data_IF_999849135986
#
_entry.id   IF_999849135986
#
_cell.length_a   1.000
_cell.length_b   1.000
_cell.length_c   1.000
_cell.angle_alpha   90.00
_cell.angle_beta   90.00
_cell.angle_gamma   90.00
#
_symmetry.space_group_name_H-M   'P 1'
#
loop_
_entity.id
_entity.type
_entity.pdbx_description
1 polymer ?
#
# COMPACT_ATOMS: atom_id res chain seq x y z
N UNK A 1 9.47 -1.71 0.34
CA UNK A 1 8.34 -0.61 1.30
C UNK A 1 7.28 -1.28 0.72
N UNK A 2 6.10 -1.43 1.66
CA UNK A 2 5.05 -1.92 2.06
C UNK A 2 4.07 -0.73 2.01
N UNK A 3 3.16 -1.00 1.12
CA UNK A 3 1.72 -0.11 1.37
C UNK A 3 2.33 1.60 0.69
N UNK A 4 1.85 2.84 1.08
CA UNK A 4 2.54 3.86 1.04
C UNK A 4 4.11 3.93 0.89
N UNK A 5 4.19 3.07 2.31
CA UNK A 5 6.35 3.08 2.49
C UNK A 5 6.92 2.68 1.00
N UNK A 6 5.62 1.60 0.18
CA UNK A 6 6.26 1.19 -1.12
C UNK A 6 6.44 2.40 -2.22
N UNK A 7 5.43 3.51 -1.56
CA UNK A 7 5.56 4.34 -2.95
C UNK A 7 7.17 5.30 -2.06
N UNK A 8 7.46 5.31 -1.08
CA UNK A 8 8.19 6.33 -0.36
C UNK A 8 9.84 5.77 -0.82
N UNK A 9 9.98 4.58 -1.27
CA UNK A 9 11.09 3.90 -1.17
C UNK A 9 11.45 3.80 -2.94
N UNK A 10 10.25 4.22 -3.57
CA UNK A 10 10.16 4.63 -4.79
C UNK A 10 10.66 6.07 -5.12
N UNK A 11 10.77 6.89 -4.54
CA UNK A 11 10.86 8.28 -4.31
C UNK A 11 12.41 8.61 -3.92
N UNK A 12 12.26 7.56 -2.63
CA UNK A 12 13.76 7.64 -1.87
C UNK A 12 15.44 7.12 -3.68
N UNK A 13 14.58 5.96 -4.01
CA UNK A 13 15.52 5.29 -5.07
C UNK A 13 15.60 6.40 -6.53
N UNK A 14 15.18 7.56 -6.50
CA UNK A 14 15.16 8.34 -7.12
C UNK A 14 16.98 9.63 -6.52
N UNK A 15 16.79 9.61 -5.54
CA UNK A 15 17.85 10.37 -5.03
C UNK A 15 19.03 9.63 -4.31
N UNK A 16 19.02 8.17 -4.11
CA UNK A 16 19.95 7.63 -3.75
C UNK A 16 19.88 6.24 -4.63
N UNK A 17 21.16 5.63 -5.55
CA UNK A 17 21.60 4.53 -6.03
C UNK A 17 20.97 3.33 -5.81
N UNK A 18 20.23 2.69 -5.94
CA UNK A 18 20.04 0.76 -5.12
C UNK A 18 19.86 0.04 -6.48
N UNK A 19 20.29 -1.10 -6.51
CA UNK A 19 19.97 -2.01 -7.06
C UNK A 19 18.86 -2.41 -7.30
N UNK A 20 17.87 -2.46 -6.28
CA UNK A 20 16.56 -3.17 -6.61
C UNK A 20 16.09 -2.60 -5.42
N UNK A 21 14.24 -2.25 -5.79
CA UNK A 21 13.29 -1.41 -5.13
C UNK A 21 12.17 -2.25 -5.05
N UNK A 22 12.16 -3.30 -3.89
CA UNK A 22 10.80 -4.17 -3.31
C UNK A 22 10.17 -3.46 -2.79
N UNK A 23 9.09 -3.64 -3.67
CA UNK A 23 7.45 -2.79 -2.99
C UNK A 23 6.56 -4.03 -2.78
N UNK A 24 5.64 -4.39 -1.88
CA UNK A 24 4.54 -4.96 -1.53
C UNK A 24 3.39 -4.23 -1.22
N UNK A 25 2.43 -5.09 -1.65
CA UNK A 25 0.38 -4.43 -1.28
C UNK A 25 1.15 -2.76 -1.67
N UNK A 26 1.70 -2.43 -2.99
CA UNK A 26 1.67 -0.96 -3.40
C UNK A 26 1.10 -0.68 -4.73
N UNK A 27 1.91 0.47 -5.15
CA UNK A 27 1.58 0.87 -6.69
C UNK A 27 2.78 1.31 -7.23
N UNK A 28 3.15 1.14 -8.58
CA UNK A 28 4.00 1.52 -8.78
C UNK A 28 4.22 3.31 -9.67
N UNK A 29 2.79 3.22 -10.08
CA UNK A 29 2.53 4.75 -10.47
C UNK A 29 1.46 5.13 -10.54
N UNK A 30 1.03 6.07 -10.64
CA UNK A 30 -0.06 6.63 -10.50
C UNK A 30 -1.08 6.18 -11.48
N UNK A 31 -0.87 5.54 -12.40
CA UNK A 31 -1.60 5.11 -13.30
C UNK A 31 -2.35 3.83 -12.36
N UNK A 32 -1.73 3.27 -11.62
CA UNK A 32 -2.30 2.40 -11.37
C UNK A 32 -2.68 2.18 -9.70
N UNK A 33 -3.04 3.74 -10.06
CA UNK A 33 -3.99 3.83 -8.32
C UNK A 33 -5.37 3.59 -8.70
N UNK A 34 -6.54 3.29 -7.63
CA UNK A 34 -7.69 2.63 -8.07
C UNK A 34 -8.52 4.46 -8.77
N UNK A 35 -9.92 4.37 -9.17
CA UNK A 35 -10.86 4.73 -9.61
C UNK A 35 -11.37 6.28 -8.58
N UNK A 36 -11.22 5.61 -7.20
CA UNK A 36 -11.87 5.88 -6.38
C UNK A 36 -10.61 6.76 -6.07
N UNK A 37 -9.07 6.65 -5.80
CA UNK A 37 -8.56 7.83 -5.60
C UNK A 37 -7.97 8.63 -6.57
N UNK A 38 -8.17 8.16 -7.96
CA UNK A 38 -7.81 9.14 -8.92
C UNK A 38 -9.53 10.37 -8.94
N UNK A 39 -10.72 10.06 -8.71
CA UNK A 39 -11.65 10.88 -8.30
C UNK A 39 -11.36 11.64 -6.78
N UNK A 40 -10.79 10.90 -6.33
CA UNK A 40 -10.48 12.19 -4.81
C UNK A 40 -9.40 12.87 -5.33
N UNK A 41 -8.42 12.67 -6.09
CA UNK A 41 -7.86 13.79 -6.41
C UNK A 41 -8.53 14.91 -7.35
N UNK A 42 -9.39 14.55 -8.56
CA UNK A 42 -10.22 15.20 -8.90
C UNK A 42 -10.63 16.55 -7.98
N UNK A 43 -11.84 15.59 -6.74
CA UNK A 43 -12.87 16.48 -6.65
C UNK A 43 -11.81 17.35 -5.07
N UNK A 44 -10.23 17.00 -4.90
CA UNK A 44 -9.87 17.51 -3.39
C UNK A 44 -10.18 16.31 -2.42
N UNK A 45 -11.42 15.22 -2.39
CA UNK A 45 -11.85 14.74 -1.12
C UNK A 45 -11.01 14.44 -0.53
N UNK A 46 -9.98 14.21 -0.36
CA UNK A 46 -9.01 13.84 0.15
C UNK A 46 -8.70 15.38 1.54
N UNK A 47 -9.22 16.10 1.11
CA UNK A 47 -9.01 17.34 2.40
C UNK A 47 -10.32 17.35 3.09
N UNK A 48 -10.92 16.23 3.05
CA UNK A 48 -12.54 16.01 3.53
C UNK A 48 -12.54 15.03 4.44
N UNK A 49 -11.21 14.50 4.78
CA UNK A 49 -11.09 13.07 5.48
C UNK A 49 -11.69 13.66 7.36
N UNK A 50 -13.04 12.76 7.49
CA UNK A 50 -13.18 12.92 9.57
C UNK A 50 -12.01 12.59 10.11
N UNK A 51 -11.73 13.59 10.92
CA UNK A 51 -10.89 13.34 11.99
C UNK A 51 -11.33 12.11 13.04
N UNK A 52 -12.38 11.76 13.49
CA UNK A 52 -12.93 10.37 13.76
C UNK A 52 -12.62 9.09 13.18
N UNK A 53 -11.80 9.02 12.19
CA UNK A 53 -11.59 8.07 11.36
C UNK A 53 -9.95 7.79 11.58
N UNK A 54 -9.32 9.11 11.76
CA UNK A 54 -7.75 9.33 11.87
C UNK A 54 -7.64 8.81 13.48
N UNK A 55 -8.28 8.47 14.33
CA UNK A 55 -8.27 8.55 15.93
C UNK A 55 -8.38 7.43 16.36
N UNK A 56 -9.02 6.56 15.13
CA UNK A 56 -9.34 5.25 15.69
C UNK A 56 -9.46 4.08 14.79
N UNK A 57 -8.22 3.42 15.01
CA UNK A 57 -7.55 2.19 14.62
C UNK A 57 -8.61 1.21 13.75
N UNK A 58 -9.70 1.13 14.55
CA UNK A 58 -10.95 -0.43 14.39
C UNK A 58 -11.47 0.72 13.60
N UNK A 59 -12.03 1.77 13.48
CA UNK A 59 -13.14 2.34 11.95
C UNK A 59 -11.90 2.43 11.16
N UNK A 60 -10.92 3.24 11.13
CA UNK A 60 -9.45 2.97 10.11
C UNK A 60 -9.43 1.15 9.50
N UNK A 61 -9.10 0.48 10.27
CA UNK A 61 -9.09 -0.80 9.64
C UNK A 61 -10.43 -1.26 8.90
N UNK A 62 -11.67 -1.03 9.55
CA UNK A 62 -12.77 -1.43 8.69
C UNK A 62 -13.19 -1.22 7.80
N UNK A 63 -12.72 0.59 7.52
CA UNK A 63 -12.88 1.01 6.03
C UNK A 63 -11.71 0.77 5.42
N UNK A 64 -10.63 0.37 5.30
CA UNK A 64 -9.50 0.07 4.61
C UNK A 64 -10.14 -1.23 4.28
N UNK A 65 -10.50 -1.89 5.26
CA UNK A 65 -10.02 -3.87 5.10
C UNK A 65 -11.42 -4.64 4.95
N UNK A 66 -12.87 -3.72 5.52
CA UNK A 66 -13.97 -4.64 5.32
C UNK A 66 -14.55 -4.83 6.60
N UNK A 67 -15.54 -6.02 6.62
CA UNK A 67 -16.21 -6.08 8.25
C UNK A 67 -15.43 -7.46 8.32
N UNK A 68 -14.48 -7.85 7.48
CA UNK A 68 -13.98 -9.66 7.78
C UNK A 68 -12.56 -9.07 8.61
N UNK A 69 -12.40 -7.49 9.13
CA UNK A 69 -11.30 -7.20 9.89
C UNK A 69 -11.40 -7.45 11.44
N UNK A 70 -12.78 -7.47 11.95
CA UNK A 70 -12.76 -7.82 12.88
C UNK A 70 -12.37 -9.23 13.95
N UNK A 71 -12.33 -10.17 13.05
CA UNK A 71 -11.53 -11.28 13.81
C UNK A 71 -10.18 -11.24 13.55
N UNK A 72 -9.35 -10.32 13.04
CA UNK A 72 -7.97 -10.05 13.27
C UNK A 72 -7.17 -8.69 13.64
N UNK A 73 -8.29 -8.15 14.68
CA UNK A 73 -8.00 -6.95 14.69
C UNK A 73 -6.62 -6.75 15.41
N UNK A 74 -5.94 -7.72 16.18
CA UNK A 74 -4.91 -7.08 16.66
C UNK A 74 -3.75 -7.32 15.89
N UNK A 75 -3.76 -8.11 14.67
CA UNK A 75 -2.97 -8.09 13.90
C UNK A 75 -3.04 -6.58 12.57
N UNK A 76 -4.26 -5.99 12.74
CA UNK A 76 -4.66 -4.79 12.00
C UNK A 76 -3.82 -3.67 13.05
N UNK A 77 -4.06 -3.42 14.14
CA UNK A 77 -3.44 -2.47 15.63
C UNK A 77 -1.83 -2.83 15.42
N UNK A 78 -0.81 -3.67 15.21
CA UNK A 78 0.15 -4.25 14.87
C UNK A 78 0.36 -3.59 13.40
N UNK A 79 -0.08 -3.43 12.52
CA UNK A 79 0.14 -2.67 11.40
C UNK A 79 -0.21 -1.05 10.95
N UNK A 80 -1.29 -0.77 11.60
CA UNK A 80 -1.33 0.47 12.24
C UNK A 80 -1.15 1.37 13.40
N UNK A 81 0.21 0.71 13.74
CA UNK A 81 0.29 0.93 15.57
C UNK A 81 0.35 2.83 15.06
N UNK A 82 0.76 3.38 13.70
CA UNK A 82 0.64 4.75 13.32
C UNK A 82 -0.52 5.12 13.23
N UNK A 83 -1.55 5.93 14.25
CA UNK A 83 -2.44 6.35 14.04
C UNK A 83 -2.74 8.36 14.58
N UNK A 84 -1.11 8.96 13.89
CA UNK A 84 -1.28 10.26 13.92
C UNK A 84 -2.15 10.75 13.03
N UNK A 85 -3.25 11.49 13.09
CA UNK A 85 -3.99 12.24 12.43
C UNK A 85 -3.18 13.01 11.56
N UNK A 86 -1.87 13.97 11.98
CA UNK A 86 -1.81 14.94 10.77
C UNK A 86 -0.36 13.76 9.64
N UNK A 87 0.03 12.52 10.29
CA UNK A 87 0.33 11.66 9.79
C UNK A 87 -0.66 11.04 8.84
N UNK A 88 -1.45 10.80 8.78
CA UNK A 88 -2.05 10.26 8.34
C UNK A 88 -2.62 10.94 6.81
N UNK A 89 -3.34 12.09 7.06
CA UNK A 89 -4.15 13.04 6.66
C UNK A 89 -2.49 13.32 5.19
N UNK A 90 -1.11 13.44 5.98
CA UNK A 90 -0.17 13.95 5.05
C UNK A 90 -0.01 12.48 4.07
N UNK A 91 0.03 11.13 4.71
CA UNK A 91 0.34 9.85 3.88
C UNK A 91 -0.86 10.11 2.36
N UNK A 92 -2.21 10.38 2.97
CA UNK A 92 -3.07 9.94 2.23
C UNK A 92 -3.55 11.20 1.02
N UNK A 93 -2.95 12.67 1.10
CA UNK A 93 -2.47 13.70 0.36
C UNK A 93 -1.44 13.24 -0.39
N UNK A 94 -0.33 12.43 0.14
CA UNK A 94 1.18 12.29 -0.82
C UNK A 94 0.44 11.06 -1.58
N UNK A 95 -0.25 10.33 -1.48
CA UNK A 95 -0.40 8.80 -2.01
C UNK A 95 -1.35 9.38 -3.27
N UNK A 96 -2.14 10.06 -3.07
CA UNK A 96 -3.33 10.52 -3.70
C UNK A 96 -2.91 11.69 -4.75
N UNK A 97 -2.17 12.37 -4.57
CA UNK A 97 -1.56 13.47 -5.29
C UNK A 97 -0.29 12.97 -6.23
N UNK A 98 0.04 11.91 -5.93
CA UNK A 98 1.87 10.96 -6.54
C UNK A 98 1.63 11.43 -8.15
N UNK A 99 2.83 11.52 -8.45
CA UNK A 99 3.31 12.29 -9.98
C UNK A 99 3.78 11.05 -10.66
N UNK A 100 4.11 9.89 -10.21
CA UNK A 100 5.31 8.51 -11.08
C UNK A 100 3.72 8.53 -12.28
N UNK A 101 4.43 8.70 -13.12
CA UNK A 101 3.60 8.30 -14.68
C UNK A 101 3.97 6.81 -15.08
N UNK A 102 4.98 6.81 -15.03
CA UNK A 102 5.88 5.48 -15.21
C UNK A 102 6.90 4.73 -14.22
N UNK A 103 6.76 3.31 -14.32
CA UNK A 103 7.23 2.43 -12.96
C UNK A 103 8.67 2.91 -13.20
N UNK A 104 9.31 2.48 -11.98
CA UNK A 104 10.61 2.24 -12.13
C UNK A 104 11.28 0.83 -12.78
N UNK A 105 12.50 0.89 -13.35
CA UNK A 105 12.86 -0.23 -14.32
C UNK A 105 13.27 -1.08 -13.25
N UNK A 106 14.43 -1.00 -11.72
CA UNK A 106 14.67 -1.59 -10.86
C UNK A 106 13.86 -1.84 -9.91
N UNK A 107 12.18 -1.66 -10.22
CA UNK A 107 11.32 -2.27 -9.11
C UNK A 107 10.74 -3.44 -9.30
N UNK A 108 10.50 -4.66 -8.44
CA UNK A 108 10.23 -5.67 -8.29
C UNK A 108 9.13 -5.16 -6.86
N UNK A 109 7.51 -5.75 -7.93
CA UNK A 109 6.00 -5.47 -7.10
C UNK A 109 5.55 -6.93 -6.54
N UNK A 110 5.25 -7.02 -5.91
CA UNK A 110 4.69 -8.48 -5.12
C UNK A 110 3.21 -7.82 -4.69
N UNK A 111 2.38 -8.90 -4.78
CA UNK A 111 1.00 -7.84 -4.82
C UNK A 111 0.10 -9.09 -4.82
N UNK A 112 -1.29 -9.19 -3.42
CA UNK A 112 -1.73 -9.89 -3.33
C UNK A 112 -3.24 -9.72 -4.26
N UNK A 113 -4.15 -10.99 -4.98
CA UNK A 113 -4.69 -10.89 -5.75
C UNK A 113 -6.29 -10.49 -5.26
N UNK A 114 -6.60 -10.22 -3.78
CA UNK A 114 -7.42 -9.95 -3.14
C UNK A 114 -7.18 -8.30 -2.61
N UNK A 115 -6.00 -7.66 -2.78
CA UNK A 115 -6.01 -6.86 -1.92
C UNK A 115 -7.24 -5.42 -2.29
N UNK A 116 -7.81 -5.56 -1.44
CA UNK A 116 -8.86 -4.26 -1.36
C UNK A 116 -8.20 -2.64 -1.29
N UNK A 117 -7.22 -2.08 -1.09
CA UNK A 117 -6.96 -0.79 -0.91
C UNK A 117 -6.11 -0.63 -2.50
N UNK A 118 -5.55 -1.61 -3.17
CA UNK A 118 -4.93 -1.29 -4.45
C UNK A 118 -5.05 -2.65 -4.94
N UNK A 119 -6.65 -2.33 -5.85
CA UNK A 119 -7.18 -3.72 -6.35
C UNK A 119 -6.29 -4.14 -7.85
N UNK A 120 -6.24 -5.43 -7.76
CA UNK A 120 -5.19 -6.07 -8.41
C UNK A 120 -5.64 -5.69 -10.19
N UNK A 121 -6.55 -5.86 -10.36
CA UNK A 121 -7.02 -5.17 -11.59
C UNK A 121 -6.60 -3.88 -12.46
N UNK A 122 -5.76 -3.24 -11.68
CA UNK A 122 -5.21 -1.85 -12.04
C UNK A 122 -3.97 -1.92 -12.21
N UNK A 123 -2.86 -3.37 -11.74
CA UNK A 123 -1.47 -4.06 -11.22
C UNK A 123 -1.39 -4.22 -12.31
N UNK A 124 -0.09 -3.99 -12.93
CA UNK A 124 0.63 -4.60 -14.55
C UNK A 124 1.80 -5.87 -13.61
N UNK A 125 2.85 -6.05 -14.14
CA UNK A 125 4.06 -6.60 -14.01
C UNK A 125 4.45 -6.91 -12.49
N UNK A 126 3.35 -7.74 -12.13
CA UNK A 126 3.42 -8.21 -10.19
C UNK A 126 3.84 -9.66 -10.00
N UNK A 127 4.31 -9.90 -9.18
CA UNK A 127 4.42 -11.30 -8.48
C UNK A 127 3.34 -11.35 -7.71
N UNK A 128 2.34 -12.24 -8.10
CA UNK A 128 1.32 -12.31 -7.29
C UNK A 128 0.95 -13.38 -6.23
N UNK A 129 0.66 -12.60 -4.71
CA UNK A 129 0.27 -13.82 -3.88
C UNK A 129 -0.90 -14.16 -3.87
N UNK A 130 -1.48 -15.89 -3.75
CA UNK A 130 -2.96 -15.90 -4.21
C UNK A 130 -3.39 -15.55 -2.60
N UNK A 131 -4.61 -15.51 -2.84
CA UNK A 131 -5.47 -14.54 -1.60
C UNK A 131 -4.80 -14.02 -0.57
N UNK A 132 -3.87 -13.13 -1.44
CA UNK A 132 -3.38 -11.74 -0.74
C UNK A 132 -4.21 -11.12 -0.64
N UNK A 133 -4.58 -10.74 0.94
CA UNK A 133 -5.17 -9.12 1.08
C UNK A 133 -3.65 -7.78 1.20
N UNK A 134 -4.61 -7.01 1.41
CA UNK A 134 -3.26 -5.94 1.41
C UNK A 134 -2.36 -6.01 3.08
N UNK A 135 -2.71 -6.51 3.88
CA UNK A 135 -2.13 -6.59 4.70
C UNK A 135 -1.04 -8.36 4.45
N UNK A 136 -0.98 -8.82 3.40
CA UNK A 136 -0.38 -10.04 3.25
C UNK A 136 0.95 -10.35 3.70
N UNK A 137 1.85 -9.37 4.01
CA UNK A 137 3.00 -9.41 4.89
C UNK A 137 2.87 -9.61 6.09
N UNK A 138 2.19 -9.74 6.97
CA UNK A 138 1.68 -10.19 8.03
C UNK A 138 1.41 -11.67 7.53
N UNK A 139 0.21 -11.73 7.10
CA UNK A 139 -1.06 -12.72 7.26
C UNK A 139 -0.40 -14.29 5.86
N UNK A 140 0.47 -13.99 5.47
CA UNK A 140 1.52 -14.74 4.30
C UNK A 140 2.86 -14.71 4.65
N UNK A 141 2.94 -14.80 5.89
CA UNK A 141 4.23 -14.92 6.27
C UNK A 141 5.28 -15.92 5.61
N UNK A 142 4.25 -17.33 5.60
CA UNK A 142 5.00 -18.37 4.95
C UNK A 142 5.61 -18.32 3.79
N UNK A 143 4.70 -17.66 2.81
CA UNK A 143 4.99 -17.50 0.92
C UNK A 143 6.77 -16.34 1.40
N UNK A 144 6.66 -15.29 2.60
CA UNK A 144 7.77 -14.25 1.99
C UNK A 144 8.55 -14.51 2.43
N UNK A 145 8.60 -15.60 4.04
CA UNK A 145 9.91 -16.13 4.24
C UNK A 145 10.64 -17.50 3.13
N UNK A 146 10.04 -18.13 2.23
CA UNK A 146 10.16 -19.05 0.96
C UNK A 146 11.00 -18.12 0.17
N UNK A 147 10.49 -16.82 -0.06
CA UNK A 147 10.37 -16.55 -1.83
C UNK A 147 11.04 -15.15 -1.62
N UNK A 148 10.92 -14.30 -0.55
CA UNK A 148 11.61 -13.08 -0.23
C UNK A 148 13.07 -12.91 -0.44
N UNK A 149 13.96 -13.92 0.21
CA UNK A 149 15.18 -14.00 -0.21
C UNK A 149 15.56 -13.84 -1.26
N UNK A 150 15.07 -15.28 -2.06
CA UNK A 150 15.38 -15.84 -3.53
C UNK A 150 15.54 -14.09 -4.07
N UNK A 151 14.28 -13.40 -4.32
CA UNK A 151 13.64 -12.36 -4.90
C UNK A 151 14.61 -10.90 -4.60
N UNK A 152 15.50 -10.70 -3.32
CA UNK A 152 16.61 -9.94 -2.59
C UNK A 152 17.51 -10.34 -3.45
N UNK A 153 17.93 -11.22 -3.85
CA UNK A 153 19.08 -11.48 -4.01
C UNK A 153 19.37 -11.42 -5.89
N UNK A 154 18.40 -11.73 -6.41
CA UNK A 154 18.49 -12.16 -7.56
C UNK A 154 18.13 -10.42 -8.64
#
# INVERSE_FOLDING_TARGET
GVSFGGIMVQEMSKQIKTRKVVVISSVKSKNELPNRMKLAKLTKAYKLIPAHLMEDVDKLAKYAFGKLATKRVELYKKYLSMNDRRYLEWAIKQVVLWKQEQPLENVVHIHGDKDGVFPSRHLSNYIKVKDGTHIMIINKYKWFNENLPAIILT
#
